data_IF_692714828764
#
_entry.id   IF_692714828764
#
_cell.length_a   1.000
_cell.length_b   1.000
_cell.length_c   1.000
_cell.angle_alpha   90.00
_cell.angle_beta   90.00
_cell.angle_gamma   90.00
#
_symmetry.space_group_name_H-M   'P 1'
#
loop_
_entity.id
_entity.type
_entity.pdbx_description
1 polymer ?
#
# COMPACT_ATOMS: atom_id res chain seq x y z
N UNK A 1 -5.98 8.66 29.76
CA UNK A 1 -6.18 7.67 30.98
C UNK A 1 -7.83 7.44 31.07
N UNK A 2 -8.90 8.53 31.10
CA UNK A 2 -10.31 8.21 31.37
C UNK A 2 -10.23 6.88 30.22
N UNK A 3 -10.38 6.88 29.09
CA UNK A 3 -10.81 6.26 27.97
C UNK A 3 -10.49 4.81 28.54
N UNK A 4 -9.13 4.90 28.77
CA UNK A 4 -8.64 3.15 29.00
C UNK A 4 -8.98 2.54 30.10
N UNK A 5 -9.18 2.93 31.42
CA UNK A 5 -9.96 2.64 32.15
C UNK A 5 -11.33 1.80 32.11
N UNK A 6 -12.28 2.49 31.09
CA UNK A 6 -13.83 2.67 31.29
C UNK A 6 -13.37 1.03 29.71
N UNK A 7 -12.50 1.14 28.84
CA UNK A 7 -12.01 -0.39 28.11
C UNK A 7 -11.71 -1.39 28.40
N UNK A 8 -10.72 -1.17 29.29
CA UNK A 8 -10.24 -2.72 30.50
C UNK A 8 -11.57 -3.27 31.33
N UNK A 9 -12.65 -2.17 31.49
CA UNK A 9 -14.32 -2.70 32.29
C UNK A 9 -14.95 -3.16 31.24
N UNK A 10 -15.08 -2.85 29.50
CA UNK A 10 -15.60 -3.46 28.70
C UNK A 10 -15.34 -4.74 28.65
N UNK A 11 -16.68 -5.71 28.06
CA UNK A 11 -16.51 -6.90 27.71
C UNK A 11 -15.34 -7.39 27.53
N UNK A 12 -15.01 -8.61 27.31
CA UNK A 12 -14.05 -9.55 26.95
C UNK A 12 -13.87 -9.64 25.17
N UNK A 13 -15.03 -9.62 24.61
CA UNK A 13 -14.98 -9.38 23.31
C UNK A 13 -16.16 -8.11 22.59
N UNK A 14 -15.42 -7.17 22.20
CA UNK A 14 -16.44 -5.98 21.35
C UNK A 14 -17.37 -6.61 20.23
N UNK A 15 -18.14 -6.35 19.84
CA UNK A 15 -19.21 -7.07 18.90
C UNK A 15 -18.59 -6.69 17.10
N UNK A 16 -17.48 -5.49 16.91
CA UNK A 16 -17.15 -5.11 16.04
C UNK A 16 -16.14 -5.41 15.37
N UNK A 17 -16.70 -5.73 14.33
CA UNK A 17 -15.55 -6.42 13.08
C UNK A 17 -14.50 -5.06 12.63
N UNK A 18 -14.60 -3.65 13.14
CA UNK A 18 -14.01 -2.86 12.84
C UNK A 18 -13.94 -1.84 14.09
N UNK A 19 -12.35 -1.47 14.31
CA UNK A 19 -12.07 -0.55 15.92
C UNK A 19 -11.15 0.52 14.73
N UNK A 20 -11.54 2.04 15.06
CA UNK A 20 -10.37 3.04 15.32
C UNK A 20 -9.92 3.45 16.61
N UNK A 21 -8.89 3.27 16.37
CA UNK A 21 -8.09 3.42 17.79
C UNK A 21 -6.80 4.75 17.27
N UNK A 22 -6.87 5.80 18.13
CA UNK A 22 -6.43 7.29 18.26
C UNK A 22 -5.42 6.65 19.54
N UNK A 23 -3.99 6.48 17.94
CA UNK A 23 -2.86 6.28 18.61
C UNK A 23 -2.04 7.51 19.92
N UNK A 24 -1.79 7.58 20.56
CA UNK A 24 -1.04 8.63 21.65
C UNK A 24 0.61 8.19 21.78
N UNK A 25 1.27 6.86 20.97
CA UNK A 25 2.49 6.49 21.28
C UNK A 25 2.51 5.47 22.38
N UNK A 26 1.37 4.99 23.16
CA UNK A 26 1.73 4.61 24.22
C UNK A 26 0.97 2.95 24.04
N UNK A 27 2.32 1.99 23.74
CA UNK A 27 1.73 0.42 23.71
C UNK A 27 0.84 -0.33 24.36
N UNK A 28 0.47 0.35 25.66
CA UNK A 28 -0.27 -0.56 26.88
C UNK A 28 -1.62 -0.24 26.02
N UNK A 29 -1.93 1.41 25.57
CA UNK A 29 -3.12 0.95 25.21
C UNK A 29 -3.36 0.71 23.78
N UNK A 30 -2.83 0.07 22.97
CA UNK A 30 -2.65 -0.55 21.56
C UNK A 30 -2.99 -2.06 21.98
N UNK A 31 -2.42 -2.82 23.47
CA UNK A 31 -2.82 -3.62 23.90
C UNK A 31 -3.99 -4.43 24.20
N UNK A 32 -4.12 -3.26 25.16
CA UNK A 32 -5.79 -3.29 26.04
C UNK A 32 -7.01 -3.56 24.55
N UNK A 33 -6.58 -2.03 24.13
CA UNK A 33 -8.03 -2.40 22.51
C UNK A 33 -7.92 -3.62 21.90
N UNK A 34 -6.63 -4.06 21.31
CA UNK A 34 -6.36 -5.56 20.93
C UNK A 34 -6.93 -6.59 21.40
N UNK A 35 -6.84 -6.50 22.96
CA UNK A 35 -7.28 -7.79 23.49
C UNK A 35 -8.83 -7.89 23.20
N UNK A 36 -9.05 -6.72 23.42
CA UNK A 36 -10.94 -7.06 23.50
C UNK A 36 -11.54 -7.47 22.14
N UNK A 37 -10.55 -7.06 21.35
CA UNK A 37 -11.12 -7.34 19.80
C UNK A 37 -11.86 -8.42 19.14
N UNK A 38 -12.87 -8.61 18.72
CA UNK A 38 -12.78 -10.22 18.61
C UNK A 38 -11.94 -10.93 17.23
N UNK A 39 -11.90 -12.14 17.15
CA UNK A 39 -11.02 -12.57 15.85
C UNK A 39 -11.87 -12.14 14.80
N UNK A 40 -10.67 -11.76 14.21
CA UNK A 40 -10.87 -11.37 12.33
C UNK A 40 -10.79 -9.87 12.13
N UNK A 41 -11.29 -8.90 13.70
CA UNK A 41 -11.40 -8.03 14.15
C UNK A 41 -10.37 -6.87 13.16
N UNK A 42 -10.57 -5.70 12.98
CA UNK A 42 -9.52 -4.92 11.94
C UNK A 42 -9.39 -3.77 12.97
N UNK A 43 -8.24 -3.21 13.19
CA UNK A 43 -7.80 -2.14 13.88
C UNK A 43 -7.69 -0.61 13.06
N UNK A 44 -8.17 0.23 12.45
CA UNK A 44 -7.64 1.64 12.29
C UNK A 44 -6.81 2.29 13.00
N UNK A 45 -5.05 2.46 12.94
CA UNK A 45 -4.77 3.46 13.90
C UNK A 45 -4.65 4.43 12.88
N UNK A 46 -5.02 5.34 14.02
CA UNK A 46 -5.10 6.80 13.90
C UNK A 46 -3.73 8.08 14.51
N UNK A 47 -3.47 8.40 13.76
CA UNK A 47 -1.61 8.92 14.90
C UNK A 47 -1.78 11.02 14.42
N UNK A 48 -1.33 11.41 14.98
CA UNK A 48 -0.92 12.67 15.09
C UNK A 48 0.05 12.89 13.94
N UNK A 49 0.24 13.49 12.70
CA UNK A 49 1.26 13.60 11.68
C UNK A 49 2.60 13.54 12.55
N UNK A 50 2.96 11.80 11.40
CA UNK A 50 4.42 11.88 11.99
C UNK A 50 4.76 10.88 11.12
N UNK A 51 6.65 11.13 11.68
CA UNK A 51 7.52 9.99 10.60
C UNK A 51 6.56 8.69 10.01
N UNK A 52 7.69 8.01 9.12
CA UNK A 52 7.15 6.84 9.23
C UNK A 52 7.63 5.42 9.80
N UNK A 53 8.85 6.05 10.78
CA UNK A 53 8.69 5.00 11.80
C UNK A 53 7.58 4.71 12.85
N UNK A 54 6.82 6.00 13.38
CA UNK A 54 5.58 6.08 13.78
C UNK A 54 4.86 5.22 13.11
N UNK A 55 4.52 5.62 12.37
CA UNK A 55 3.73 4.28 11.16
C UNK A 55 3.73 3.08 11.24
N UNK A 56 4.80 2.35 11.16
CA UNK A 56 5.01 0.92 10.81
C UNK A 56 5.08 0.52 12.30
N UNK A 57 5.36 0.90 13.40
CA UNK A 57 5.25 0.52 14.62
C UNK A 57 3.87 0.54 14.84
N UNK A 58 2.63 1.26 14.49
CA UNK A 58 1.12 0.44 14.63
C UNK A 58 0.84 -0.95 13.99
N UNK A 59 1.47 -0.98 12.76
CA UNK A 59 1.36 -1.64 11.31
C UNK A 59 1.90 -3.25 11.89
N UNK A 60 2.81 -3.58 13.03
CA UNK A 60 3.43 -4.33 13.62
C UNK A 60 2.77 -4.96 14.25
N UNK A 61 1.58 -4.83 14.72
CA UNK A 61 0.35 -5.60 14.98
C UNK A 61 -0.29 -6.22 14.11
N UNK A 62 -0.47 -7.36 13.94
CA UNK A 62 -1.27 -7.86 13.33
C UNK A 62 -2.60 -7.89 12.78
N UNK A 63 -2.98 -7.07 13.56
CA UNK A 63 -4.99 -6.75 13.52
C UNK A 63 -5.12 -5.09 13.15
N UNK A 64 -3.78 -4.69 13.22
CA UNK A 64 -4.18 -2.70 12.57
C UNK A 64 -3.01 -3.28 11.22
N UNK A 65 -3.58 -3.00 10.31
CA UNK A 65 -3.80 -2.71 8.71
C UNK A 65 -3.38 -1.58 8.13
N UNK A 66 -3.95 -0.71 8.99
CA UNK A 66 -3.95 0.81 8.53
C UNK A 66 -3.77 2.12 9.37
N UNK A 67 -3.25 2.40 8.84
CA UNK A 67 -2.43 3.66 9.84
C UNK A 67 -2.56 4.86 9.28
N UNK A 68 -3.39 5.98 9.68
CA UNK A 68 -3.81 7.22 9.27
C UNK A 68 -3.32 8.29 10.01
N UNK A 69 -2.79 9.08 9.39
CA UNK A 69 -2.69 10.90 10.37
C UNK A 69 -4.08 11.40 10.66
N UNK A 70 -4.00 12.16 11.39
CA UNK A 70 -5.91 12.65 12.32
C UNK A 70 -5.92 14.35 11.68
N UNK A 71 -5.94 14.57 10.09
CA UNK A 71 -6.20 15.06 9.25
C UNK A 71 -7.32 15.03 8.72
N UNK A 72 -7.97 16.17 7.61
CA UNK A 72 -8.87 16.32 7.12
C UNK A 72 -8.52 14.84 5.49
N UNK A 73 -7.79 14.55 5.47
CA UNK A 73 -7.65 13.79 4.36
C UNK A 73 -7.05 12.09 4.47
N UNK A 74 -7.22 12.11 5.84
CA UNK A 74 -7.47 10.64 6.94
C UNK A 74 -8.55 10.45 7.00
N UNK A 75 -9.81 11.03 7.09
CA UNK A 75 -11.40 10.74 7.45
C UNK A 75 -11.84 10.26 5.34
N UNK A 76 -11.42 11.11 4.96
CA UNK A 76 -11.93 10.42 3.53
C UNK A 76 -11.49 9.01 3.56
N UNK A 77 -10.17 9.36 3.95
CA UNK A 77 -9.29 7.55 4.22
C UNK A 77 -10.14 6.67 4.77
N UNK A 78 -10.62 6.86 5.75
CA UNK A 78 -11.43 5.84 6.62
C UNK A 78 -12.20 5.43 5.77
N UNK A 79 -13.11 6.35 5.29
CA UNK A 79 -14.65 6.01 4.58
C UNK A 79 -14.35 5.03 3.41
N UNK A 80 -13.40 5.56 2.99
CA UNK A 80 -12.75 4.13 1.69
C UNK A 80 -12.12 2.88 2.45
N UNK A 81 -11.90 2.75 3.35
CA UNK A 81 -11.31 2.03 4.20
C UNK A 81 -12.24 0.69 4.85
N UNK A 82 -13.41 1.89 5.08
CA UNK A 82 -14.33 1.04 5.63
C UNK A 82 -15.42 0.40 4.38
N UNK A 83 -15.37 1.31 3.32
CA UNK A 83 -16.14 0.38 1.68
C UNK A 83 -15.53 -0.53 1.60
N UNK A 84 -14.48 -0.31 1.28
CA UNK A 84 -13.73 -1.60 0.89
C UNK A 84 -14.13 -2.93 1.70
N UNK A 85 -13.68 -2.61 3.20
CA UNK A 85 -13.57 -3.85 3.65
C UNK A 85 -15.12 -3.96 3.75
N UNK A 86 -16.22 -3.40 4.05
CA UNK A 86 -17.70 -3.84 4.29
C UNK A 86 -18.47 -4.60 2.30
N UNK A 87 -17.79 -3.74 1.49
CA UNK A 87 -17.54 -4.85 -0.22
C UNK A 87 -16.63 -5.71 -0.37
N UNK A 88 -15.60 -6.05 0.41
CA UNK A 88 -14.71 -6.99 -0.36
C UNK A 88 -14.39 -6.16 -1.49
N UNK A 89 -14.41 -5.39 -2.14
CA UNK A 89 -13.84 -4.69 -3.36
C UNK A 89 -12.76 -3.67 -3.05
N UNK A 90 -11.61 -4.55 -3.64
CA UNK A 90 -10.18 -4.19 -2.83
C UNK A 90 -9.67 -2.75 -4.13
N UNK A 91 -9.58 -3.79 -5.05
CA UNK A 91 -8.77 -2.91 -6.03
C UNK A 91 -9.68 -2.29 -7.02
N UNK A 92 -9.07 -1.03 -7.61
CA UNK A 92 -9.04 0.21 -8.16
C UNK A 92 -8.50 1.19 -7.97
N UNK A 93 -7.58 1.82 -8.92
CA UNK A 93 -7.47 3.56 -8.09
C UNK A 93 -8.51 4.39 -7.97
N UNK A 94 -9.74 4.38 -8.67
CA UNK A 94 -11.07 5.12 -8.50
C UNK A 94 -11.03 5.45 -6.92
N UNK A 95 -10.87 4.64 -6.45
CA UNK A 95 -11.17 4.71 -5.02
C UNK A 95 -10.92 5.18 -4.09
N UNK A 96 -9.85 6.06 -4.85
CA UNK A 96 -8.98 7.01 -4.35
C UNK A 96 -8.92 8.42 -4.65
N UNK A 97 -10.05 8.51 -5.89
CA UNK A 97 -10.16 9.98 -7.03
C UNK A 97 -11.86 10.28 -6.60
N UNK A 98 -11.90 11.74 -6.75
CA UNK A 98 -13.60 12.20 -7.01
C UNK A 98 -13.94 11.51 -7.79
N UNK A 99 -15.48 11.37 -7.76
CA UNK A 99 -16.24 10.68 -8.82
C UNK A 99 -16.06 11.06 -10.16
N UNK A 100 -16.06 10.52 -11.24
CA UNK A 100 -16.04 10.96 -12.89
C UNK A 100 -14.50 10.81 -13.31
N UNK A 101 -13.42 11.10 -12.45
CA UNK A 101 -12.10 11.44 -12.52
C UNK A 101 -11.44 10.13 -13.70
N UNK A 102 -10.95 10.80 -14.84
CA UNK A 102 -10.35 10.29 -16.29
C UNK A 102 -9.46 9.71 -15.71
N UNK A 103 -9.45 8.27 -15.62
CA UNK A 103 -8.51 7.09 -15.16
C UNK A 103 -7.55 6.90 -16.56
N UNK A 104 -6.31 6.57 -16.45
CA UNK A 104 -5.41 6.61 -17.90
C UNK A 104 -5.09 5.17 -17.18
N UNK A 105 -4.71 4.08 -18.43
CA UNK A 105 -4.39 2.80 -18.04
C UNK A 105 -3.50 2.23 -19.41
N UNK A 106 -2.52 1.89 -18.97
CA UNK A 106 -1.11 1.42 -19.95
C UNK A 106 -1.16 -0.20 -19.34
N UNK A 107 -1.10 -0.93 -19.97
CA UNK A 107 -1.05 -2.51 -20.03
C UNK A 107 0.79 -2.79 -20.76
N UNK A 108 1.50 -4.06 -19.77
CA UNK A 108 2.03 -4.16 -20.83
C UNK A 108 2.94 -5.82 -19.83
N UNK A 109 3.69 -6.11 -20.56
CA UNK A 109 4.46 -7.38 -20.68
C UNK A 109 6.07 -7.70 -20.27
N UNK A 110 6.17 -6.76 -20.84
CA UNK A 110 8.03 -6.60 -21.33
C UNK A 110 8.46 -5.55 -20.72
N UNK A 111 9.78 -6.08 -20.51
CA UNK A 111 10.61 -4.93 -19.36
C UNK A 111 10.92 -3.80 -20.21
N UNK A 112 10.90 -4.18 -21.29
CA UNK A 112 11.21 -2.45 -22.55
C UNK A 112 9.80 -1.65 -22.66
N UNK A 113 8.85 -2.43 -22.66
CA UNK A 113 8.01 -1.21 -22.85
C UNK A 113 7.93 -0.49 -21.40
N UNK A 114 8.39 -0.56 -20.26
CA UNK A 114 8.56 -0.23 -18.51
C UNK A 114 8.52 1.55 -18.97
N UNK A 115 9.99 1.82 -19.39
CA UNK A 115 10.57 3.49 -19.97
C UNK A 115 9.51 3.73 -20.55
N UNK A 116 8.87 3.81 -21.75
CA UNK A 116 7.98 4.30 -22.34
C UNK A 116 6.41 4.14 -21.48
N UNK A 117 5.95 3.37 -20.67
CA UNK A 117 4.93 3.43 -19.75
C UNK A 117 5.49 4.61 -18.95
N UNK A 118 6.31 4.89 -18.49
CA UNK A 118 6.73 5.80 -17.40
C UNK A 118 6.52 7.05 -18.04
N UNK A 119 7.25 7.46 -19.31
CA UNK A 119 7.57 8.70 -19.90
C UNK A 119 5.93 8.81 -20.41
N UNK A 120 4.56 7.84 -20.72
CA UNK A 120 3.08 8.19 -20.57
C UNK A 120 3.26 9.22 -19.36
N UNK A 121 3.33 8.42 -17.94
CA UNK A 121 2.64 9.28 -17.12
C UNK A 121 3.29 10.28 -16.82
N UNK A 122 5.03 10.66 -16.82
CA UNK A 122 5.35 11.80 -16.52
C UNK A 122 5.15 12.73 -17.46
N UNK A 123 4.67 12.54 -18.85
CA UNK A 123 4.12 13.49 -19.93
C UNK A 123 2.78 13.80 -19.43
N UNK A 124 1.78 13.04 -18.83
CA UNK A 124 0.62 13.20 -18.85
C UNK A 124 0.90 14.40 -17.06
N UNK A 125 1.60 14.04 -16.46
CA UNK A 125 1.96 14.58 -15.16
C UNK A 125 2.24 16.25 -15.09
N UNK A 126 3.16 16.10 -16.32
CA UNK A 126 3.76 17.45 -16.79
C UNK A 126 2.45 18.08 -17.32
N UNK A 127 1.87 18.07 -18.25
CA UNK A 127 0.81 18.17 -18.87
C UNK A 127 -0.38 18.57 -18.08
N UNK A 128 -0.56 18.48 -16.87
CA UNK A 128 -1.50 18.84 -16.03
C UNK A 128 -0.91 19.61 -14.84
N UNK A 129 0.04 19.98 -15.04
CA UNK A 129 0.78 21.06 -14.56
C UNK A 129 1.71 20.21 -12.91
N UNK A 130 2.06 19.43 -12.22
CA UNK A 130 2.87 18.45 -11.51
C UNK A 130 3.78 19.17 -11.09
N UNK A 131 4.90 19.60 -10.24
CA UNK A 131 6.03 20.35 -9.80
C UNK A 131 6.88 19.03 -10.48
N UNK A 132 7.75 19.22 -10.54
CA UNK A 132 8.98 18.73 -11.42
C UNK A 132 9.64 18.29 -10.19
N UNK A 133 9.73 18.37 -8.84
CA UNK A 133 10.28 17.21 -7.70
C UNK A 133 9.98 16.35 -7.41
N UNK A 134 7.96 16.84 -7.50
CA UNK A 134 6.83 15.41 -7.36
C UNK A 134 6.89 14.80 -8.67
N UNK A 135 6.91 15.03 -10.15
CA UNK A 135 7.19 14.55 -10.91
C UNK A 135 8.60 13.04 -11.15
N UNK A 136 9.54 14.01 -10.56
CA UNK A 136 10.41 13.41 -10.09
C UNK A 136 10.08 11.69 -9.03
N UNK A 137 9.64 11.96 -7.79
CA UNK A 137 9.10 11.15 -7.21
C UNK A 137 8.04 10.23 -7.36
N UNK A 138 7.43 10.40 -8.55
CA UNK A 138 5.99 9.56 -8.78
C UNK A 138 6.92 9.33 -10.47
N UNK A 139 7.71 9.03 -11.11
CA UNK A 139 9.06 8.26 -12.21
C UNK A 139 9.66 7.20 -11.23
N UNK A 140 10.53 7.93 -10.38
CA UNK A 140 10.80 6.92 -9.18
C UNK A 140 10.08 5.97 -8.51
N UNK A 141 8.68 6.30 -8.26
CA UNK A 141 7.54 5.13 -7.60
C UNK A 141 6.94 4.15 -9.01
N UNK A 142 6.73 4.74 -9.61
CA UNK A 142 6.77 4.04 -11.14
C UNK A 142 7.46 2.79 -11.08
N UNK A 143 8.85 3.18 -11.78
CA UNK A 143 9.69 2.77 -12.13
C UNK A 143 10.30 1.32 -11.16
N UNK A 144 9.83 1.75 -9.72
CA UNK A 144 10.26 0.68 -8.46
C UNK A 144 8.82 -0.30 -8.47
N UNK A 145 7.76 -0.19 -8.70
CA UNK A 145 6.51 -0.48 -8.56
C UNK A 145 6.43 -1.31 -10.10
N UNK A 146 6.83 -1.13 -11.30
CA UNK A 146 7.01 -2.08 -12.55
C UNK A 146 7.93 -2.99 -12.72
N UNK A 147 9.28 -2.72 -11.60
CA UNK A 147 10.28 -3.56 -11.10
C UNK A 147 9.42 -4.47 -10.12
N UNK A 148 8.88 -4.21 -9.32
CA UNK A 148 8.42 -5.65 -8.29
C UNK A 148 7.19 -6.43 -9.03
N UNK A 149 6.68 -5.89 -10.02
CA UNK A 149 5.42 -6.06 -10.97
C UNK A 149 5.77 -7.09 -11.61
N UNK A 150 7.08 -6.73 -12.65
CA UNK A 150 7.36 -7.30 -13.71
C UNK A 150 8.18 -8.78 -13.68
N UNK A 151 9.34 -8.28 -12.46
CA UNK A 151 10.09 -9.09 -12.08
C UNK A 151 10.10 -9.67 -10.92
N UNK A 152 9.50 -9.12 -9.55
CA UNK A 152 9.84 -10.15 -8.25
C UNK A 152 8.74 -11.02 -8.49
N UNK A 153 7.62 -10.43 -8.61
CA UNK A 153 6.12 -10.68 -8.88
C UNK A 153 6.14 -12.17 -9.44
N UNK A 154 6.49 -12.39 -10.60
CA UNK A 154 6.57 -13.07 -11.39
C UNK A 154 6.39 -14.93 -10.66
N UNK A 155 5.78 -15.52 -10.94
CA UNK A 155 6.08 -17.51 -10.33
C UNK A 155 5.82 -18.11 -11.53
N UNK A 156 6.33 -19.43 -11.37
CA UNK A 156 6.09 -20.66 -11.98
C UNK A 156 4.42 -21.09 -12.08
N UNK A 157 4.48 -22.32 -12.09
CA UNK A 157 3.31 -23.05 -11.59
C UNK A 157 3.59 -23.58 -10.32
N UNK A 158 4.85 -23.61 -9.99
CA UNK A 158 5.41 -24.70 -8.49
C UNK A 158 5.23 -23.63 -7.59
N UNK A 159 4.98 -21.72 -7.45
CA UNK A 159 5.69 -20.84 -7.01
C UNK A 159 6.91 -20.22 -6.49
N UNK A 160 7.83 -20.89 -7.85
CA UNK A 160 8.97 -20.68 -8.02
C UNK A 160 9.55 -19.49 -8.41
N UNK A 161 9.84 -18.25 -7.77
CA UNK A 161 10.39 -16.75 -8.93
C UNK A 161 10.82 -17.18 -9.67
N UNK A 162 10.10 -16.68 -11.20
CA UNK A 162 10.95 -16.95 -12.47
C UNK A 162 12.16 -15.91 -13.03
N UNK A 163 12.22 -15.02 -12.62
CA UNK A 163 13.41 -14.23 -12.67
C UNK A 163 14.51 -13.86 -11.62
N UNK A 164 14.68 -14.77 -10.53
CA UNK A 164 15.48 -14.42 -9.20
C UNK A 164 16.76 -14.33 -9.57
N UNK A 165 17.39 -15.21 -10.35
CA UNK A 165 18.40 -15.27 -10.88
C UNK A 165 18.57 -14.78 -12.32
N UNK A 166 18.37 -14.65 -12.49
CA UNK A 166 18.22 -14.00 -14.29
C UNK A 166 19.04 -12.36 -14.17
N UNK A 167 20.26 -12.39 -15.03
CA UNK A 167 21.12 -11.06 -14.79
C UNK A 167 19.92 -10.20 -15.59
N UNK A 168 20.75 -8.78 -15.32
CA UNK A 168 19.96 -7.21 -15.30
C UNK A 168 19.90 -6.91 -16.97
N UNK A 169 20.96 -7.75 -17.85
CA UNK A 169 20.48 -7.45 -19.22
C UNK A 169 20.15 -8.95 -20.27
N UNK A 170 19.63 -9.90 -19.45
CA UNK A 170 18.93 -11.01 -19.81
C UNK A 170 17.60 -10.74 -19.68
N UNK A 171 17.20 -9.60 -18.55
CA UNK A 171 15.76 -9.42 -17.98
C UNK A 171 15.16 -8.46 -19.16
N UNK A 172 16.31 -7.99 -20.14
CA UNK A 172 14.83 -7.18 -21.11
C UNK A 172 14.51 -7.52 -22.05
N UNK A 173 14.68 -8.50 -21.99
CA UNK A 173 13.76 -9.64 -23.44
C UNK A 173 13.21 -10.63 -22.69
N UNK A 174 12.87 -10.43 -21.41
CA UNK A 174 11.73 -11.83 -20.41
C UNK A 174 10.50 -10.85 -20.52
N UNK A 175 9.48 -11.84 -20.94
CA UNK A 175 7.94 -11.61 -20.76
C UNK A 175 7.64 -12.29 -19.44
N UNK A 176 7.01 -10.88 -19.26
CA UNK A 176 5.73 -11.57 -18.18
C UNK A 176 4.73 -12.25 -18.43
N UNK A 177 4.56 -13.89 -17.79
CA UNK A 177 3.42 -14.81 -18.06
C UNK A 177 2.20 -13.94 -18.07
N UNK A 178 1.80 -12.90 -17.38
CA UNK A 178 0.88 -12.69 -17.28
C UNK A 178 0.92 -11.07 -16.81
N UNK A 179 -0.30 -10.13 -18.03
CA UNK A 179 -0.08 -9.05 -18.50
C UNK A 179 -0.03 -7.80 -16.73
N UNK A 180 0.92 -6.83 -17.03
CA UNK A 180 1.15 -5.80 -15.42
C UNK A 180 0.18 -4.48 -15.84
N UNK A 181 -0.31 -3.85 -15.09
CA UNK A 181 -1.63 -2.82 -15.73
C UNK A 181 -0.91 -1.41 -14.49
N UNK A 182 -0.08 -0.43 -15.14
CA UNK A 182 -0.02 0.79 -14.67
C UNK A 182 -1.17 1.97 -14.70
N UNK A 183 -2.00 2.23 -14.20
CA UNK A 183 -3.19 3.29 -13.89
C UNK A 183 -2.67 5.02 -12.84
N UNK A 184 -3.29 5.85 -13.85
CA UNK A 184 -2.61 7.15 -13.08
C UNK A 184 -3.48 7.73 -13.26
N UNK A 185 -4.25 9.15 -12.42
CA UNK A 185 -5.14 10.23 -12.79
C UNK A 185 -4.53 11.11 -11.96
N UNK A 186 -5.02 12.54 -12.43
CA UNK A 186 -4.74 13.74 -11.49
C UNK A 186 -6.09 14.63 -11.31
N UNK A 187 -6.12 15.05 -10.26
CA UNK A 187 -7.32 15.73 -9.45
C UNK A 187 -6.98 17.13 -9.70
N UNK A 188 -7.48 17.89 -8.97
CA UNK A 188 -7.05 19.45 -8.54
C UNK A 188 -5.93 19.37 -7.66
N UNK A 189 -5.78 18.89 -6.60
CA UNK A 189 -4.69 18.73 -5.70
C UNK A 189 -4.05 17.97 -5.84
N UNK A 190 -4.21 16.45 -6.65
CA UNK A 190 -3.45 15.53 -6.11
C UNK A 190 -3.47 14.89 -7.59
N UNK A 191 -2.10 13.76 -7.20
CA UNK A 191 -1.49 12.85 -8.45
C UNK A 191 -2.19 11.58 -7.92
N UNK A 192 -2.49 10.81 -8.68
CA UNK A 192 -2.64 9.14 -8.21
C UNK A 192 -2.14 8.14 -9.32
N UNK A 193 -1.49 6.82 -8.77
CA UNK A 193 -0.66 5.92 -9.46
C UNK A 193 -0.79 4.83 -8.68
N UNK A 194 -1.17 3.65 -9.62
CA UNK A 194 -1.34 2.34 -9.72
C UNK A 194 -0.60 1.45 -10.21
N UNK A 195 0.07 0.18 -9.95
CA UNK A 195 0.24 -0.65 -10.44
C UNK A 195 -0.27 -1.98 -10.08
N UNK A 196 -0.56 -2.95 -11.02
CA UNK A 196 -1.68 -4.06 -10.47
C UNK A 196 -0.50 -5.18 -11.47
N UNK A 197 -0.04 -6.22 -10.85
CA UNK A 197 0.10 -7.62 -11.13
C UNK A 197 -0.95 -8.44 -11.04
N UNK A 198 -0.53 -9.81 -11.66
CA UNK A 198 -1.32 -10.47 -11.16
C UNK A 198 -1.22 -12.25 -10.61
N UNK A 199 -0.07 -11.89 -9.33
CA UNK A 199 0.31 -13.00 -8.96
C UNK A 199 0.19 -13.22 -7.29
N UNK A 200 -0.23 -11.80 -6.49
CA UNK A 200 -0.68 -11.82 -5.18
C UNK A 200 0.44 -12.25 -4.57
N UNK A 201 1.26 -11.85 -4.45
CA UNK A 201 2.86 -12.16 -4.20
C UNK A 201 3.06 -11.44 -2.47
N UNK A 202 3.14 -10.08 -2.97
CA UNK A 202 3.47 -9.16 -1.96
C UNK A 202 2.99 -9.30 -0.68
N UNK A 203 2.99 -9.25 0.79
CA UNK A 203 2.37 -9.05 1.95
C UNK A 203 2.94 -8.07 2.48
N UNK A 204 1.96 -7.83 3.83
CA UNK A 204 2.51 -6.71 4.94
C UNK A 204 3.91 -7.33 5.61
N UNK A 205 4.04 -8.52 5.78
CA UNK A 205 5.38 -8.73 6.96
C UNK A 205 6.77 -7.80 5.58
N UNK A 206 6.85 -8.45 4.29
CA UNK A 206 7.47 -8.01 3.26
C UNK A 206 7.47 -6.65 3.44
N UNK A 207 6.29 -6.21 3.20
CA UNK A 207 6.74 -4.23 3.07
C UNK A 207 7.46 -3.51 4.28
N UNK A 208 7.09 -4.23 5.36
CA UNK A 208 7.00 -3.64 6.69
C UNK A 208 8.51 -3.66 6.84
N UNK A 209 9.21 -5.31 6.73
CA UNK A 209 10.63 -5.53 6.84
C UNK A 209 11.40 -4.51 6.10
N UNK A 210 11.22 -4.65 4.94
CA UNK A 210 11.86 -3.17 4.18
C UNK A 210 11.75 -2.07 4.25
N UNK A 211 10.62 -1.43 4.60
CA UNK A 211 10.92 -0.22 5.06
C UNK A 211 11.66 -0.20 6.83
N UNK A 212 11.33 -0.89 8.01
CA UNK A 212 12.36 -1.36 8.83
C UNK A 212 13.65 -1.34 8.61
N UNK A 213 13.97 -2.14 7.68
CA UNK A 213 15.97 -2.54 7.54
C UNK A 213 16.30 -1.05 7.05
N UNK A 214 15.36 -0.02 6.24
CA UNK A 214 15.77 1.33 5.53
C UNK A 214 16.06 2.07 6.93
N UNK A 215 14.92 1.91 7.72
CA UNK A 215 15.07 3.16 9.07
C UNK A 215 15.92 2.89 9.69
N UNK A 216 16.47 1.72 10.17
CA UNK A 216 17.22 1.20 11.07
C UNK A 216 19.25 1.34 10.53
N UNK A 217 18.89 1.36 9.38
CA UNK A 217 20.24 0.94 8.51
C UNK A 217 20.54 1.90 7.52
N UNK A 218 20.68 3.06 7.63
CA UNK A 218 20.77 4.26 6.68
C UNK A 218 22.35 4.24 5.96
N UNK A 219 23.24 3.81 6.73
CA UNK A 219 24.92 3.62 6.40
C UNK A 219 24.98 2.19 5.15
N UNK A 220 23.99 1.10 5.21
CA UNK A 220 24.01 0.03 4.26
C UNK A 220 23.04 0.28 3.21
N UNK A 221 23.26 1.89 2.46
CA UNK A 221 22.60 2.19 1.46
C UNK A 221 23.87 2.48 0.46
N UNK A 222 24.62 1.54 0.48
CA UNK A 222 25.81 1.27 -0.72
C UNK A 222 25.08 0.87 -1.49
N UNK A 223 25.42 1.81 -3.15
CA UNK A 223 24.83 2.14 -3.97
C UNK A 223 24.64 0.28 -4.98
N UNK A 224 25.39 -0.72 -3.93
CA UNK A 224 25.41 -2.12 -4.72
C UNK A 224 24.71 -3.23 -4.51
N UNK A 225 23.91 -2.77 -3.60
CA UNK A 225 22.57 -3.77 -3.37
C UNK A 225 21.33 -3.01 -3.62
N UNK A 226 21.09 -3.15 -4.51
CA UNK A 226 19.69 -3.13 -5.80
C UNK A 226 19.32 -4.33 -5.66
N UNK A 227 18.86 -4.41 -4.60
CA UNK A 227 17.77 -5.78 -4.53
C UNK A 227 16.53 -5.12 -3.29
N UNK A 228 15.40 -5.67 -4.12
CA UNK A 228 13.85 -5.70 -3.93
C UNK A 228 13.49 -4.97 -2.48
N UNK A 229 14.21 -3.85 -1.49
CA UNK A 229 13.82 -3.41 -0.31
C UNK A 229 13.98 -1.98 -0.16
N UNK A 230 14.76 -1.67 -1.09
CA UNK A 230 15.24 -0.22 -1.11
C UNK A 230 13.55 0.47 -1.98
N UNK A 231 13.33 -0.12 -2.76
CA UNK A 231 11.78 0.68 -3.84
C UNK A 231 10.48 0.87 -2.59
N UNK A 232 10.46 -0.06 -1.98
CA UNK A 232 9.48 0.33 -0.69
C UNK A 232 9.57 1.07 -0.03
N UNK A 233 10.45 1.75 0.62
CA UNK A 233 11.04 2.66 1.10
C UNK A 233 10.93 3.74 0.72
N UNK A 234 11.41 3.87 -0.37
CA UNK A 234 11.79 5.05 -1.24
C UNK A 234 10.22 5.66 -1.66
N UNK A 235 9.17 4.76 -2.25
CA UNK A 235 7.75 4.98 -2.61
C UNK A 235 6.95 5.05 -0.92
N UNK A 236 7.53 4.78 0.43
CA UNK A 236 6.56 5.33 1.49
C UNK A 236 7.18 6.59 1.97
N UNK A 237 8.14 6.82 1.49
CA UNK A 237 8.87 8.42 1.61
C UNK A 237 8.33 9.45 0.52
N UNK A 238 8.02 8.93 -0.68
CA UNK A 238 7.95 9.70 -1.54
C UNK A 238 5.77 10.15 -1.59
N UNK A 239 5.55 9.36 -1.56
CA UNK A 239 3.65 9.16 -1.71
C UNK A 239 3.45 9.82 -0.40
N UNK A 240 2.12 10.26 -0.49
CA UNK A 240 1.27 10.83 0.42
C UNK A 240 0.37 9.47 0.85
N UNK A 241 0.11 9.05 0.68
CA UNK A 241 -1.02 7.84 0.59
C UNK A 241 -0.20 6.19 -0.04
N UNK A 242 -0.13 5.61 0.74
CA UNK A 242 0.52 4.02 0.22
C UNK A 242 -0.21 3.02 0.66
N UNK A 243 -0.89 2.37 -0.07
CA UNK A 243 -1.95 1.16 -0.15
C UNK A 243 -0.98 0.03 -1.07
N UNK A 244 -1.49 -0.97 -0.02
CA UNK A 244 -1.14 -2.70 -0.62
C UNK A 244 -2.71 -3.47 -0.76
N UNK A 245 -3.11 -3.51 -1.96
CA UNK A 245 -3.98 -4.76 -2.21
C UNK A 245 -3.83 -5.82 -2.68
N UNK A 246 -3.81 -7.08 -2.00
CA UNK A 246 -3.56 -8.29 -2.25
C UNK A 246 -4.43 -9.32 -2.18
N UNK A 247 -4.93 -9.77 -2.67
CA UNK A 247 -5.33 -11.24 -2.91
C UNK A 247 -4.11 -12.33 -3.37
N UNK A 248 -3.92 -13.20 -2.27
CA UNK A 248 -3.06 -14.12 -2.44
C UNK A 248 -3.36 -14.94 -3.46
N UNK A 249 -1.99 -15.24 -4.54
CA UNK A 249 -1.97 -16.03 -5.68
C UNK A 249 -2.75 -15.75 -7.00
N UNK A 250 -3.30 -14.37 -6.67
CA UNK A 250 -4.08 -13.85 -7.85
C UNK A 250 -3.94 -12.43 -8.28
N UNK A 251 -3.92 -11.58 -7.22
CA UNK A 251 -3.31 -10.11 -7.93
C UNK A 251 -2.53 -9.16 -6.61
N UNK A 252 -1.84 -8.38 -7.10
CA UNK A 252 -1.24 -7.24 -6.31
C UNK A 252 -1.61 -5.93 -6.66
N UNK A 253 -2.15 -5.21 -6.18
CA UNK A 253 -2.23 -3.64 -6.75
C UNK A 253 -1.65 -2.94 -5.42
N UNK A 254 -0.62 -1.87 -6.15
CA UNK A 254 -0.13 -0.74 -5.20
C UNK A 254 -0.54 0.16 -5.58
N UNK A 255 -1.35 1.41 -4.71
CA UNK A 255 -1.89 2.77 -5.23
C UNK A 255 -0.94 3.53 -4.44
N UNK A 256 -0.57 4.56 -5.35
CA UNK A 256 0.51 5.80 -4.30
C UNK A 256 -0.51 7.26 -4.89
N UNK A 257 -0.97 8.00 -3.61
CA UNK A 257 -1.44 9.20 -4.26
C UNK A 257 0.08 10.15 -4.04
N UNK A 258 0.26 11.66 -4.49
CA UNK A 258 1.18 12.48 -4.48
C UNK A 258 0.40 13.69 -4.00
N UNK A 259 1.28 14.90 -3.17
CA UNK A 259 0.24 16.02 -3.39
C UNK A 259 1.03 16.61 -4.95
N UNK A 260 0.12 17.40 -5.63
CA UNK A 260 1.07 18.20 -6.85
C UNK A 260 1.48 19.60 -6.50
N UNK A 261 1.33 20.02 -5.18
CA UNK A 261 2.05 21.43 -5.10
C UNK A 261 3.18 21.24 -3.64
N UNK A 262 3.02 20.28 -3.21
CA UNK A 262 4.33 20.37 -1.64
C UNK A 262 5.39 19.25 -2.70
N UNK A 263 6.50 19.50 -2.55
CA UNK A 263 7.67 18.89 -2.75
C UNK A 263 8.05 17.92 -1.67
N UNK A 264 7.72 18.35 -0.03
CA UNK A 264 8.10 17.25 0.58
C UNK A 264 6.39 16.52 0.73
N UNK A 265 6.80 15.09 0.54
CA UNK A 265 6.03 14.04 1.01
C UNK A 265 5.77 14.03 2.23
N UNK A 266 4.84 13.79 2.98
CA UNK A 266 4.41 13.19 4.27
C UNK A 266 3.55 12.21 3.97
N UNK A 267 4.28 11.01 4.36
CA UNK A 267 3.30 9.68 4.56
C UNK A 267 2.17 10.43 5.22
N UNK A 268 0.31 9.98 5.14
CA UNK A 268 -0.54 10.43 5.98
C UNK A 268 -1.10 8.96 5.82
N UNK A 269 -1.15 7.92 5.35
CA UNK A 269 -1.96 7.03 4.70
C UNK A 269 -0.65 5.63 4.81
N UNK A 270 -0.79 4.32 5.28
CA UNK A 270 -0.37 3.76 4.93
C UNK A 270 -1.10 2.45 5.44
N UNK A 271 -1.64 1.68 3.78
CA UNK A 271 -3.00 0.60 4.47
C UNK A 271 -2.87 -0.65 3.58
N UNK A 272 -3.30 -1.77 4.38
CA UNK A 272 -2.92 -2.94 3.68
C UNK A 272 -4.30 -4.02 3.94
N UNK A 273 -4.38 -4.27 2.47
CA UNK A 273 -6.00 -5.07 2.64
C UNK A 273 -5.66 -6.40 1.82
N UNK A 274 -5.89 -7.23 2.86
CA UNK A 274 -5.71 -8.72 2.07
C UNK A 274 -7.36 -9.44 1.72
N UNK A 275 -7.61 -9.79 0.58
CA UNK A 275 -8.89 -10.13 0.21
C UNK A 275 -8.93 -11.63 0.99
N UNK A 276 -9.73 -11.88 2.17
CA UNK A 276 -9.35 -13.05 2.48
C UNK A 276 -9.77 -13.98 1.56
N UNK A 277 -9.00 -15.35 1.78
CA UNK A 277 -9.70 -16.57 1.08
C UNK A 277 -10.67 -17.11 1.23
N UNK A 278 -10.96 -18.15 -0.11
CA UNK A 278 -12.44 -18.79 0.08
C UNK A 278 -12.94 -19.47 1.30
N UNK A 279 -11.99 -19.66 2.18
CA UNK A 279 -12.43 -20.36 2.99
C UNK A 279 -12.56 -19.40 4.85
N UNK A 280 -12.25 -18.10 4.58
CA UNK A 280 -12.95 -16.97 5.42
C UNK A 280 -13.69 -16.66 4.75
N UNK A 281 -13.92 -16.54 3.81
CA UNK A 281 -15.50 -16.22 3.09
C UNK A 281 -17.05 -16.61 3.46
N UNK A 282 -16.48 -18.25 3.45
CA UNK A 282 -17.36 -19.48 4.02
C UNK A 282 -17.85 -18.99 5.76
N UNK A 283 -16.61 -18.70 6.59
CA UNK A 283 -16.95 -18.16 7.86
C UNK A 283 -17.28 -17.09 8.13
N UNK A 284 -17.15 -16.20 7.00
CA UNK A 284 -17.92 -15.16 6.98
C UNK A 284 -19.38 -14.74 6.84
N UNK A 285 -19.55 -15.37 6.13
CA UNK A 285 -21.56 -15.69 5.57
C UNK A 285 -21.94 -16.85 6.28
N UNK A 286 -21.17 -17.61 7.54
CA UNK A 286 -21.56 -18.75 8.19
C UNK A 286 -22.25 -17.69 9.69
N UNK A 287 -21.56 -16.56 9.54
CA UNK A 287 -21.83 -15.33 10.92
C UNK A 287 -22.68 -14.36 10.56
N UNK A 288 -23.06 -14.42 9.23
CA UNK A 288 -23.97 -13.69 9.19
C UNK A 288 -25.52 -13.76 9.16
N UNK A 289 -25.95 -14.70 8.68
CA UNK A 289 -27.11 -15.80 8.72
C UNK A 289 -27.35 -16.25 10.01
#
# INVERSE_FOLDING_TARGET
>A
MRNLKMLEQAPDQLPFRFAVYAWDGAEMGLKVVTAKMREGAQLVGVTPPSNLASLTRLLNDPRCNHVLTADDSGFATVAVTIQKFVTGDLFGIEKYLPKDTAVHLTRLREYKGRTAAIDEVLAYAEKVGVRRQVRSAIGQVAEELLMNALYDAPVDEHGTPMFAEVDLKERLDKLSPRPVSIRYAATENGFALSVRDRFGRLDKATVLRYIDKCLHSPQQIDRKVYGAGLGIYLIANAATQFVLNVAPGMATEVVCTFDRKTARASLRALSVFVYPGAAQQQLQQSQAG
#
